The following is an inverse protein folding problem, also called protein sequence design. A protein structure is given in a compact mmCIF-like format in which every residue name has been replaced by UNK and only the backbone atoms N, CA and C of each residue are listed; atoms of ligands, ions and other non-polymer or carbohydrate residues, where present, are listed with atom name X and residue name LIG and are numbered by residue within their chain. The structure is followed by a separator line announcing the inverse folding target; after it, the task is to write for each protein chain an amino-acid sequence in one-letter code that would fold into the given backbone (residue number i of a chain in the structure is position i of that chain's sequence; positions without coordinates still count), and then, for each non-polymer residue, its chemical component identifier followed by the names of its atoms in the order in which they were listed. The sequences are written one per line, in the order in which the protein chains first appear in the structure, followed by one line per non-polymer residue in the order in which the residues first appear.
data_IF_620381371263
#
_entry.id   IF_620381371263
#
_cell.length_a   1.000
_cell.length_b   1.000
_cell.length_c   1.000
_cell.angle_alpha   90.00
_cell.angle_beta   90.00
_cell.angle_gamma   90.00
#
_symmetry.space_group_name_H-M   'P 1'
#
loop_
_entity.id
_entity.type
_entity.pdbx_description
1 polymer ?
#
# COMPACT_ATOMS: atom_id res chain seq x y z
N UNK A 1 7.16 17.99 22.71
CA UNK A 1 8.53 18.49 21.64
C UNK A 1 8.73 17.21 21.09
N UNK A 2 8.84 17.05 19.89
CA UNK A 2 9.93 15.98 19.21
C UNK A 2 11.24 16.00 19.36
N UNK A 3 11.88 14.96 19.67
CA UNK A 3 13.38 15.45 19.60
C UNK A 3 13.72 15.68 18.19
N UNK A 4 15.09 16.55 17.76
CA UNK A 4 15.47 16.85 16.87
C UNK A 4 16.36 15.57 16.04
N UNK A 5 16.16 14.71 16.46
CA UNK A 5 16.62 13.48 15.98
C UNK A 5 15.39 13.03 15.34
N UNK A 6 14.21 12.60 16.12
CA UNK A 6 13.20 12.39 14.95
C UNK A 6 12.70 13.16 14.03
N UNK A 7 12.55 14.27 13.90
CA UNK A 7 12.18 15.65 13.03
C UNK A 7 13.00 15.00 11.80
N UNK A 8 14.23 15.23 12.27
CA UNK A 8 15.54 15.09 10.79
C UNK A 8 15.29 13.59 10.56
N UNK A 9 15.16 12.67 11.28
CA UNK A 9 15.04 11.48 10.17
C UNK A 9 13.41 11.02 9.72
N UNK A 10 12.41 11.66 10.00
CA UNK A 10 11.22 12.14 9.20
C UNK A 10 11.05 12.86 8.01
N UNK A 11 11.76 13.91 8.19
CA UNK A 11 12.25 14.49 7.00
C UNK A 11 12.75 14.11 5.88
N UNK A 12 14.06 13.10 6.39
CA UNK A 12 15.36 12.18 5.40
C UNK A 12 13.88 11.04 4.76
N UNK A 13 13.25 10.45 5.77
CA UNK A 13 12.05 9.71 4.79
C UNK A 13 11.65 10.11 4.28
N UNK A 14 10.88 10.90 4.45
CA UNK A 14 9.99 12.19 3.31
C UNK A 14 10.65 12.35 2.29
N UNK A 15 11.54 12.69 2.36
CA UNK A 15 12.79 13.16 1.03
C UNK A 15 12.84 12.17 -0.07
N UNK A 16 13.59 10.82 0.93
CA UNK A 16 13.70 9.65 -0.22
C UNK A 16 12.49 9.39 -0.30
N UNK A 17 11.24 9.42 0.39
CA UNK A 17 9.90 8.57 -0.18
C UNK A 17 9.59 9.42 -1.35
N UNK A 18 9.54 11.07 -1.41
CA UNK A 18 9.52 12.03 -2.71
C UNK A 18 10.47 11.19 -3.77
N UNK A 19 11.74 11.31 -3.56
CA UNK A 19 12.49 10.66 -4.82
C UNK A 19 11.77 9.40 -5.31
N UNK A 20 11.62 8.27 -4.54
CA UNK A 20 11.32 7.02 -5.11
C UNK A 20 9.83 7.76 -6.14
N UNK A 21 9.05 7.80 -5.27
CA UNK A 21 8.00 8.19 -6.07
C UNK A 21 7.95 9.34 -7.27
N UNK A 22 9.27 9.96 -7.51
CA UNK A 22 9.24 10.83 -8.71
C UNK A 22 9.83 9.74 -10.07
N UNK A 23 10.88 9.01 -9.34
CA UNK A 23 11.59 7.67 -10.21
C UNK A 23 10.54 7.12 -10.36
N UNK A 24 9.33 6.96 -9.59
CA UNK A 24 8.78 5.69 -10.25
C UNK A 24 7.98 6.03 -10.88
N UNK A 25 7.14 7.14 -11.07
CA UNK A 25 6.31 7.71 -11.83
C UNK A 25 7.11 8.15 -13.46
N UNK A 26 8.32 8.50 -12.86
CA UNK A 26 9.20 8.58 -14.72
C UNK A 26 9.30 7.36 -15.21
N UNK A 27 9.38 6.44 -14.44
CA UNK A 27 9.65 5.17 -15.07
C UNK A 27 8.15 4.34 -15.25
N UNK A 28 7.06 4.55 -15.11
CA UNK A 28 5.60 4.50 -15.36
C UNK A 28 5.55 5.26 -16.66
N UNK A 29 5.91 6.39 -16.87
CA UNK A 29 5.58 7.47 -18.27
C UNK A 29 6.31 6.67 -19.05
N UNK A 30 7.36 6.55 -18.91
CA UNK A 30 8.45 5.77 -19.67
C UNK A 30 8.22 4.28 -20.41
N UNK A 31 7.26 3.01 -19.20
CA UNK A 31 6.71 2.05 -19.55
C UNK A 31 5.32 2.03 -20.79
N UNK A 32 5.03 3.49 -20.11
CA UNK A 32 3.27 3.51 -20.95
C UNK A 32 3.93 4.05 -22.30
N UNK A 33 4.59 4.61 -22.72
CA UNK A 33 5.30 4.88 -24.21
C UNK A 33 5.97 3.36 -24.88
N UNK A 34 6.79 2.94 -24.51
CA UNK A 34 7.61 1.54 -24.34
C UNK A 34 6.15 0.40 -24.61
N UNK A 35 5.15 0.49 -23.89
CA UNK A 35 4.25 -1.13 -23.77
C UNK A 35 2.71 -0.36 -24.74
N UNK A 36 2.56 1.23 -24.57
CA UNK A 36 1.48 1.36 -25.19
C UNK A 36 0.52 1.13 -24.37
N UNK A 37 -1.34 1.54 -24.70
CA UNK A 37 -2.17 1.40 -23.36
C UNK A 37 -2.64 -0.34 -23.10
N UNK A 38 -2.75 -1.13 -24.11
CA UNK A 38 -3.16 -2.09 -23.74
C UNK A 38 -1.84 -3.20 -23.13
N UNK A 39 -0.30 -2.96 -23.51
CA UNK A 39 0.67 -3.69 -22.37
C UNK A 39 0.49 -3.13 -20.78
N UNK A 40 0.43 -1.84 -20.99
CA UNK A 40 0.01 -1.45 -19.50
C UNK A 40 -1.11 -2.26 -18.53
N UNK A 41 -1.98 -2.26 -19.45
CA UNK A 41 -3.25 -2.89 -19.22
C UNK A 41 -3.44 -4.49 -18.67
N UNK A 42 -2.49 -4.52 -19.95
CA UNK A 42 -2.16 -6.45 -18.98
C UNK A 42 -1.04 -6.68 -18.12
N UNK A 43 -0.05 -5.17 -18.12
CA UNK A 43 0.61 -5.32 -16.85
C UNK A 43 0.00 -5.47 -15.92
N UNK A 44 -1.02 -4.19 -15.97
CA UNK A 44 -1.74 -4.00 -14.63
C UNK A 44 -2.83 -5.11 -14.41
N UNK A 45 -3.27 -6.19 -14.62
CA UNK A 45 -4.10 -6.74 -14.27
C UNK A 45 -3.15 -7.79 -14.02
N UNK A 46 -2.19 -8.16 -14.19
CA UNK A 46 -1.17 -9.17 -14.14
C UNK A 46 -0.50 -9.00 -12.47
N UNK A 47 -0.13 -7.71 -12.23
CA UNK A 47 0.20 -6.52 -10.82
C UNK A 47 -1.12 -6.82 -9.88
N UNK A 48 -2.07 -7.10 -10.29
CA UNK A 48 -3.60 -6.96 -9.45
C UNK A 48 -3.47 -8.90 -8.76
N UNK A 49 -3.26 -9.57 -9.44
CA UNK A 49 -3.75 -10.90 -9.25
C UNK A 49 -2.21 -10.94 -8.63
N UNK A 50 -1.31 -10.99 -8.85
CA UNK A 50 0.19 -11.14 -7.76
C UNK A 50 0.43 -10.26 -7.08
N UNK A 51 -0.56 -9.78 -6.88
CA UNK A 51 -0.94 -8.32 -5.23
C UNK A 51 -1.42 -9.39 -4.46
N UNK A 52 -2.12 -9.94 -5.00
CA UNK A 52 -3.12 -10.73 -4.16
C UNK A 52 -2.31 -11.93 -3.95
N UNK A 53 -1.61 -12.53 -4.39
CA UNK A 53 -0.88 -13.74 -4.25
C UNK A 53 0.24 -13.41 -3.13
N UNK A 54 1.23 -11.97 -3.63
CA UNK A 54 1.69 -11.04 -2.30
C UNK A 54 1.19 -11.15 -1.30
N UNK A 55 0.18 -10.69 -0.82
CA UNK A 55 -0.90 -10.58 0.51
C UNK A 55 -0.67 -11.76 0.88
N UNK A 56 -1.24 -12.89 0.58
CA UNK A 56 -1.31 -14.19 0.76
C UNK A 56 0.40 -14.77 1.47
N UNK A 57 1.24 -14.26 0.43
CA UNK A 57 2.62 -14.69 0.87
C UNK A 57 2.94 -14.08 2.02
N UNK A 58 2.77 -12.53 2.08
CA UNK A 58 3.28 -11.93 3.88
C UNK A 58 2.31 -12.42 4.68
N UNK A 59 1.08 -12.26 4.76
CA UNK A 59 0.34 -12.95 5.96
C UNK A 59 0.32 -12.51 7.11
N UNK A 60 0.53 -11.32 7.26
CA UNK A 60 0.38 -10.67 8.38
C UNK A 60 2.18 -10.47 9.07
N UNK A 61 2.99 -10.92 8.34
CA UNK A 61 4.46 -12.06 9.05
C UNK A 61 5.49 -10.30 9.22
N UNK A 62 5.08 -9.25 8.98
CA UNK A 62 5.62 -8.01 8.72
C UNK A 62 5.19 -7.46 10.22
N UNK A 63 3.98 -7.65 10.68
CA UNK A 63 3.54 -6.89 11.74
C UNK A 63 3.92 -7.69 13.38
N UNK A 64 3.89 -8.84 12.97
CA UNK A 64 3.83 -10.07 13.61
C UNK A 64 5.50 -10.57 14.20
N UNK A 65 6.52 -10.41 13.29
CA UNK A 65 7.98 -10.31 13.44
C UNK A 65 8.39 -8.92 14.25
N UNK A 66 7.55 -7.78 14.02
CA UNK A 66 8.07 -6.45 14.65
C UNK A 66 7.53 -6.40 16.40
N UNK A 67 6.58 -7.21 16.26
CA UNK A 67 5.97 -7.30 17.65
C UNK A 67 6.54 -8.02 18.48
N UNK A 68 6.80 -9.37 18.23
CA UNK A 68 7.31 -10.37 18.68
C UNK A 68 8.94 -10.12 19.22
N UNK A 69 9.76 -9.63 18.12
CA UNK A 69 10.89 -9.15 18.49
C UNK A 69 10.85 -7.96 19.64
N UNK A 70 10.40 -6.88 19.12
CA UNK A 70 10.22 -6.01 20.39
C UNK A 70 9.46 -6.42 21.74
N UNK A 71 9.02 -7.35 21.75
CA UNK A 71 8.58 -7.89 23.16
C UNK A 71 9.73 -8.46 23.52
N UNK A 72 10.60 -9.61 22.71
CA UNK A 72 11.77 -10.15 23.63
C UNK A 72 12.79 -9.28 23.59
N UNK A 73 12.73 -7.89 22.66
CA UNK A 73 13.95 -7.09 23.44
C UNK A 73 13.24 -6.62 24.78
N UNK A 74 11.83 -6.15 24.95
CA UNK A 74 11.74 -5.72 25.72
C UNK A 74 11.74 -6.38 27.29
N UNK A 75 11.64 -7.34 27.09
CA UNK A 75 12.23 -8.87 28.17
C UNK A 75 13.40 -8.87 28.88
N UNK A 76 14.41 -8.16 28.47
CA UNK A 76 16.18 -8.31 28.90
C UNK A 76 16.52 -9.49 28.46
N UNK A 77 16.06 -10.32 27.74
CA UNK A 77 16.66 -11.59 26.92
C UNK A 77 16.17 -11.41 25.52
N UNK A 78 17.45 -10.68 25.67
CA UNK A 78 18.15 -10.38 23.67
C UNK A 78 18.47 -11.58 23.11
N UNK A 79 18.50 -13.10 23.96
CA UNK A 79 18.84 -14.24 23.57
C UNK A 79 17.83 -14.82 22.58
N UNK A 80 16.68 -14.64 23.01
CA UNK A 80 15.67 -15.22 22.81
C UNK A 80 15.15 -14.87 20.94
N UNK A 81 15.55 -13.59 20.83
CA UNK A 81 15.51 -12.80 19.25
C UNK A 81 15.95 -13.50 18.21
N UNK A 82 16.88 -14.55 17.89
CA UNK A 82 17.48 -15.33 17.13
C UNK A 82 16.68 -16.44 16.79
N UNK A 83 16.04 -16.55 18.01
CA UNK A 83 15.06 -18.08 17.80
C UNK A 83 13.74 -17.75 17.26
N UNK A 84 12.95 -15.94 17.69
CA UNK A 84 11.81 -16.00 17.15
C UNK A 84 11.95 -15.56 15.77
N UNK A 85 13.02 -15.07 14.96
CA UNK A 85 13.13 -14.06 14.16
C UNK A 85 13.32 -15.57 12.93
N UNK A 86 14.00 -16.94 13.30
CA UNK A 86 14.15 -18.56 12.75
C UNK A 86 12.74 -18.82 12.78
N UNK A 87 12.04 -18.54 13.42
CA UNK A 87 9.85 -18.99 13.40
C UNK A 87 9.43 -18.00 12.38
N UNK A 88 9.90 -16.95 12.60
CA UNK A 88 9.06 -15.78 11.54
C UNK A 88 9.54 -16.49 10.09
N UNK A 89 11.14 -16.32 10.29
CA UNK A 89 11.36 -16.44 8.77
C UNK A 89 10.83 -18.07 8.15
N UNK A 90 10.45 -18.94 8.57
CA UNK A 90 9.90 -20.33 8.78
C UNK A 90 8.67 -20.17 8.27
N UNK A 91 7.77 -19.18 8.80
CA UNK A 91 6.77 -18.73 8.61
C UNK A 91 6.39 -18.34 7.41
N UNK A 92 7.56 -17.46 7.22
CA UNK A 92 7.63 -16.59 6.05
C UNK A 92 7.71 -17.39 4.94
N UNK A 93 8.35 -18.53 4.58
CA UNK A 93 9.34 -19.22 3.74
C UNK A 93 8.04 -19.81 3.90
N UNK A 94 7.00 -21.27 4.57
CA UNK A 94 6.33 -21.42 4.03
C UNK A 94 4.86 -20.89 3.52
N UNK A 95 4.57 -19.63 3.87
CA UNK A 95 3.36 -19.10 3.62
C UNK A 95 3.71 -18.61 2.13
N UNK A 96 4.97 -17.85 1.94
CA UNK A 96 5.99 -17.17 0.75
C UNK A 96 5.77 -18.79 -0.03
N UNK A 97 6.37 -19.74 0.06
CA UNK A 97 6.84 -20.58 -0.70
C UNK A 97 5.17 -21.50 -1.27
N UNK A 98 4.10 -20.94 0.09
CA UNK A 98 2.38 -21.89 -0.43
C UNK A 98 2.33 -21.04 -1.41
N UNK A 99 2.13 -19.76 -1.26
CA UNK A 99 1.57 -18.83 -2.03
C UNK A 99 1.88 -18.78 -3.65
N UNK A 100 3.29 -19.00 -3.75
CA UNK A 100 4.13 -19.24 -5.05
C UNK A 100 3.53 -20.33 -5.82
N UNK A 101 3.97 -21.48 -5.28
CA UNK A 101 3.21 -22.80 -5.60
C UNK A 101 1.76 -22.40 -5.93
N UNK A 102 0.90 -22.35 -5.16
CA UNK A 102 -0.14 -21.73 -5.69
C UNK A 102 -0.72 -20.84 -6.78
N UNK A 103 0.27 -19.67 -6.78
CA UNK A 103 0.07 -19.23 -8.21
C UNK A 103 0.91 -19.76 -9.36
N UNK A 104 1.94 -20.67 -9.03
CA UNK A 104 2.33 -21.10 -10.15
C UNK A 104 1.38 -22.64 -10.71
N UNK A 105 0.96 -23.42 -9.99
CA UNK A 105 -0.41 -24.03 -10.41
C UNK A 105 -1.42 -23.72 -10.52
N UNK A 106 -2.15 -22.27 -10.70
CA UNK A 106 -3.36 -21.89 -11.06
C UNK A 106 -2.70 -20.68 -12.46
N UNK A 107 -1.57 -20.50 -12.49
CA UNK A 107 -1.46 -19.43 -13.82
C UNK A 107 -2.49 -19.96 -14.80
N UNK A 108 -2.51 -20.83 -15.39
CA UNK A 108 -3.05 -20.89 -16.64
C UNK A 108 -4.76 -20.76 -16.26
N UNK A 109 -5.35 -21.53 -15.26
CA UNK A 109 -7.30 -21.18 -14.91
C UNK A 109 -7.40 -19.58 -14.60
N UNK A 110 -6.05 -19.08 -13.58
CA UNK A 110 -6.06 -17.31 -13.12
C UNK A 110 -6.06 -16.81 -14.80
N UNK A 111 -4.82 -17.11 -15.57
CA UNK A 111 -4.65 -16.37 -17.25
C UNK A 111 -5.61 -16.55 -18.00
N UNK A 112 -6.58 -17.53 -18.19
CA UNK A 112 -7.66 -18.24 -19.32
C UNK A 112 -8.86 -17.74 -18.47
N UNK A 113 -9.23 -18.31 -17.33
CA UNK A 113 -10.57 -18.10 -16.61
C UNK A 113 -10.84 -16.42 -16.12
N UNK A 114 -9.58 -16.19 -15.30
CA UNK A 114 -10.05 -14.90 -14.32
C UNK A 114 -9.47 -13.67 -14.79
N UNK A 115 -8.17 -13.79 -15.87
CA UNK A 115 -8.12 -12.31 -16.59
C UNK A 115 -8.61 -12.61 -18.26
N UNK A 116 -8.83 -13.46 -18.98
CA UNK A 116 -9.38 -13.88 -20.12
C UNK A 116 -8.79 -13.53 -20.82
N UNK A 117 -7.08 -13.19 -20.64
CA UNK A 117 -5.76 -13.30 -21.63
C UNK A 117 -5.21 -14.04 -21.38
N UNK A 118 -4.67 -15.09 -22.20
CA UNK A 118 -3.25 -16.17 -22.44
C UNK A 118 -1.90 -15.47 -22.07
N UNK A 119 -1.54 -14.69 -22.28
CA UNK A 119 -0.47 -13.94 -22.82
C UNK A 119 -0.20 -13.45 -21.46
N UNK A 120 -0.12 -13.95 -20.18
CA UNK A 120 -0.53 -13.05 -18.79
C UNK A 120 0.21 -14.13 -17.99
N UNK A 121 -0.27 -15.92 -18.33
CA UNK A 121 0.52 -16.95 -17.43
C UNK A 121 1.61 -17.16 -17.59
N UNK A 122 2.41 -16.40 -18.98
CA UNK A 122 3.78 -16.76 -18.29
C UNK A 122 4.66 -15.35 -17.61
N UNK A 123 4.05 -14.26 -17.44
CA UNK A 123 4.00 -13.15 -16.44
C UNK A 123 4.10 -14.06 -15.11
N UNK A 124 2.77 -14.66 -14.83
CA UNK A 124 2.49 -15.15 -13.50
C UNK A 124 3.00 -16.51 -12.79
N UNK A 125 3.80 -17.12 -13.85
CA UNK A 125 4.65 -17.89 -13.47
C UNK A 125 6.16 -17.30 -12.68
N UNK A 126 6.50 -16.11 -13.56
CA UNK A 126 7.35 -15.59 -12.94
C UNK A 126 7.36 -15.13 -11.85
N UNK A 127 6.20 -13.97 -11.46
CA UNK A 127 5.79 -13.81 -10.30
C UNK A 127 5.90 -14.40 -9.04
N UNK A 128 5.37 -16.02 -9.48
CA UNK A 128 5.61 -16.82 -8.58
C UNK A 128 6.63 -17.51 -7.77
N UNK A 129 7.95 -16.94 -8.49
CA UNK A 129 9.21 -17.27 -7.75
C UNK A 129 9.58 -16.23 -7.10
N UNK A 130 9.00 -15.01 -7.12
CA UNK A 130 8.80 -14.10 -6.06
C UNK A 130 8.79 -14.04 -5.20
N UNK A 131 7.43 -14.56 -4.73
CA UNK A 131 6.51 -14.74 -3.63
C UNK A 131 7.29 -15.42 -2.73
N UNK A 132 8.24 -16.10 -2.20
CA UNK A 132 9.01 -16.18 -0.81
C UNK A 132 9.80 -15.06 -0.84
N UNK A 133 10.66 -14.63 -1.60
CA UNK A 133 11.21 -13.84 -1.47
C UNK A 133 10.84 -12.18 -0.95
N UNK A 134 9.22 -11.88 -1.08
CA UNK A 134 9.04 -10.69 -0.77
C UNK A 134 8.05 -11.10 0.98
N UNK A 135 8.14 -12.15 1.38
CA UNK A 135 7.41 -12.83 2.35
C UNK A 135 8.60 -13.06 3.57
N UNK A 136 9.86 -13.15 3.13
CA UNK A 136 11.20 -12.85 3.49
C UNK A 136 11.63 -12.08 3.84
N UNK A 137 11.47 -10.74 3.06
CA UNK A 137 12.11 -9.62 2.95
C UNK A 137 10.81 -8.63 4.17
N UNK A 138 9.85 -9.26 4.01
CA UNK A 138 8.59 -8.72 4.78
C UNK A 138 8.91 -8.78 6.59
N UNK A 139 9.39 -10.17 6.35
CA UNK A 139 9.73 -10.64 8.01
C UNK A 139 11.01 -9.92 8.34
N UNK A 140 11.67 -9.76 7.39
CA UNK A 140 13.39 -9.21 7.83
C UNK A 140 13.10 -7.80 7.69
N UNK A 141 12.10 -7.13 7.47
CA UNK A 141 11.87 -5.50 7.62
C UNK A 141 10.85 -5.45 8.72
N UNK A 142 10.41 -6.40 9.48
CA UNK A 142 9.59 -6.62 10.87
C UNK A 142 10.71 -6.37 11.95
N UNK A 143 11.78 -7.14 11.28
CA UNK A 143 12.87 -7.49 12.54
C UNK A 143 13.83 -6.10 12.30
N UNK A 144 14.02 -5.45 11.57
CA UNK A 144 14.58 -4.32 11.53
C UNK A 144 13.46 -2.85 11.83
N UNK A 145 12.53 -3.13 11.86
CA UNK A 145 11.71 -2.08 12.36
C UNK A 145 11.82 -2.14 13.98
N UNK A 146 11.23 -3.22 14.71
CA UNK A 146 11.46 -3.32 15.90
C UNK A 146 12.96 -3.14 16.51
N UNK A 147 14.21 -3.18 15.71
CA UNK A 147 15.69 -2.80 16.15
C UNK A 147 15.00 -1.43 16.04
N UNK A 148 14.45 -0.63 15.85
CA UNK A 148 15.01 0.74 15.60
C UNK A 148 15.66 1.68 14.82
N UNK A 149 16.11 0.20 13.55
CA UNK A 149 16.53 0.41 12.17
C UNK A 149 16.14 0.68 11.06
N UNK A 150 15.35 1.40 10.81
CA UNK A 150 13.95 1.16 9.62
C UNK A 150 15.06 1.78 8.22
N UNK A 151 16.40 2.35 8.43
CA UNK A 151 17.21 3.12 7.55
C UNK A 151 17.34 2.14 6.34
N UNK A 152 17.73 0.29 6.81
CA UNK A 152 17.96 -0.33 6.59
C UNK A 152 17.46 -0.73 5.59
N UNK A 153 16.02 -1.41 5.73
CA UNK A 153 14.84 -1.46 4.86
C UNK A 153 14.51 -0.86 4.08
N UNK A 154 14.45 0.51 4.28
CA UNK A 154 14.50 1.97 3.44
C UNK A 154 15.24 1.69 1.65
N UNK A 155 16.86 1.46 2.52
CA UNK A 155 18.06 1.28 1.95
C UNK A 155 17.75 -0.24 0.43
N UNK A 156 16.97 -0.80 1.24
CA UNK A 156 17.26 -2.20 0.62
C UNK A 156 15.93 -2.23 -0.63
N UNK A 157 14.19 -1.58 -0.36
CA UNK A 157 13.64 -0.96 -1.21
C UNK A 157 14.42 -0.18 -2.22
N UNK A 158 14.95 1.05 -1.98
CA UNK A 158 15.35 1.77 -2.87
C UNK A 158 16.41 1.08 -3.88
N UNK A 159 17.22 0.01 -3.46
CA UNK A 159 18.07 -0.77 -4.03
C UNK A 159 17.21 -1.51 -5.39
N UNK A 160 16.25 -2.15 -4.51
CA UNK A 160 15.14 -2.93 -5.07
C UNK A 160 14.75 -2.02 -6.86
N UNK A 161 13.58 -0.75 -6.08
CA UNK A 161 13.56 -0.35 -7.12
C UNK A 161 14.44 -0.42 -8.32
N UNK A 162 15.36 0.90 -7.90
CA UNK A 162 16.61 1.37 -9.24
C UNK A 162 16.82 0.00 -9.94
N UNK A 163 17.21 -1.34 -9.17
CA UNK A 163 17.35 -2.32 -9.64
C UNK A 163 15.93 -3.04 -10.87
N UNK A 164 15.04 -3.12 -10.18
CA UNK A 164 13.93 -3.45 -11.17
C UNK A 164 13.69 -2.26 -12.58
N UNK A 165 14.30 -1.32 -12.35
CA UNK A 165 14.03 -0.47 -13.01
C UNK A 165 15.13 -0.59 -14.57
N UNK A 166 16.48 -0.95 -13.74
CA UNK A 166 17.27 -1.14 -15.12
C UNK A 166 17.51 -2.26 -15.18
N UNK A 167 17.02 -3.50 -14.35
CA UNK A 167 16.61 -4.62 -15.33
C UNK A 167 15.32 -4.67 -15.99
N UNK A 168 14.17 -3.95 -16.15
CA UNK A 168 13.34 -3.92 -16.27
C UNK A 168 13.92 -3.29 -17.97
N UNK A 169 14.24 -2.26 -17.66
CA UNK A 169 14.55 -1.57 -18.95
C UNK A 169 15.47 -2.07 -19.96
N UNK A 170 17.06 -3.03 -19.38
CA UNK A 170 17.35 -3.84 -19.87
C UNK A 170 16.70 -4.96 -20.89
N UNK A 171 15.82 -5.36 -20.09
CA UNK A 171 15.45 -6.93 -20.49
C UNK A 171 14.17 -6.16 -22.07
N UNK A 172 13.50 -4.84 -21.34
CA UNK A 172 12.50 -4.46 -22.63
C UNK A 172 13.51 -4.45 -24.03
N UNK A 173 14.87 -3.93 -23.83
CA UNK A 173 15.60 -4.05 -25.11
C UNK A 173 15.97 -5.36 -26.24
N UNK A 174 15.72 -6.30 -25.70
CA UNK A 174 15.94 -7.77 -26.25
C UNK A 174 14.08 -8.18 -26.77
N UNK A 175 13.47 -6.99 -26.25
CA UNK A 175 12.00 -7.94 -26.83
C UNK A 175 11.25 -6.64 -28.18
N UNK A 176 10.87 -7.46 -29.04
CA UNK A 176 10.66 -7.08 -30.03
C UNK A 176 9.55 -5.99 -29.92
N UNK A 177 8.70 -5.02 -30.42
CA UNK A 177 8.10 -3.93 -30.46
C UNK A 177 6.75 -4.97 -31.23
N UNK A 178 5.53 -4.68 -30.23
CA UNK A 178 4.55 -4.92 -29.99
C UNK A 178 4.02 -7.10 -29.64
N UNK A 179 5.18 -7.60 -28.84
CA UNK A 179 4.95 -8.61 -28.61
C UNK A 179 4.75 -8.09 -27.06
N UNK A 180 3.03 -8.09 -26.87
CA UNK A 180 2.72 -8.15 -25.61
C UNK A 180 2.90 -8.83 -24.56
N UNK A 181 3.35 -9.94 -24.70
CA UNK A 181 3.32 -11.36 -23.43
C UNK A 181 4.96 -11.73 -23.08
N UNK A 182 5.95 -11.07 -24.19
CA UNK A 182 7.27 -11.26 -23.67
C UNK A 182 7.73 -9.75 -23.07
N UNK A 183 7.02 -8.88 -23.40
CA UNK A 183 6.94 -7.46 -22.78
C UNK A 183 6.16 -7.49 -20.96
N UNK A 184 5.08 -7.91 -21.18
CA UNK A 184 5.22 -8.08 -19.83
C UNK A 184 5.73 -9.17 -19.05
N UNK A 185 6.49 -10.32 -19.60
CA UNK A 185 6.58 -11.21 -18.65
C UNK A 185 8.43 -10.30 -18.18
N UNK A 186 9.23 -9.64 -18.92
CA UNK A 186 10.35 -8.75 -18.97
C UNK A 186 10.11 -7.93 -17.81
N UNK A 187 8.61 -7.08 -17.71
CA UNK A 187 8.47 -6.22 -16.73
C UNK A 187 8.22 -7.10 -15.26
N UNK A 188 7.88 -8.51 -15.81
CA UNK A 188 7.63 -9.09 -14.19
C UNK A 188 9.01 -10.04 -13.65
N UNK A 189 9.72 -9.93 -14.96
CA UNK A 189 11.06 -10.46 -14.87
C UNK A 189 12.18 -9.91 -14.03
N UNK A 190 11.79 -8.69 -14.14
CA UNK A 190 12.97 -7.48 -13.93
C UNK A 190 12.13 -7.12 -12.35
N UNK A 191 11.03 -7.29 -12.08
CA UNK A 191 10.80 -7.40 -10.68
C UNK A 191 11.00 -8.29 -10.02
N UNK A 192 10.41 -9.31 -10.53
CA UNK A 192 11.46 -10.67 -9.61
C UNK A 192 12.57 -11.01 -9.28
N UNK A 193 13.54 -10.29 -10.11
CA UNK A 193 14.99 -10.36 -10.51
C UNK A 193 15.08 -9.15 -8.90
N UNK A 194 14.83 -8.27 -8.93
CA UNK A 194 15.05 -7.46 -7.90
C UNK A 194 14.55 -7.33 -6.47
N UNK A 195 13.54 -8.37 -6.50
CA UNK A 195 12.79 -9.05 -5.04
C UNK A 195 14.09 -9.90 -4.56
N UNK A 196 14.58 -10.46 -5.43
CA UNK A 196 15.93 -11.82 -4.47
C UNK A 196 16.86 -10.52 -4.50
N UNK A 197 17.26 -9.90 -4.91
CA UNK A 197 18.29 -8.78 -4.81
C UNK A 197 18.05 -7.87 -3.23
N UNK A 198 16.98 -7.77 -3.21
CA UNK A 198 16.32 -6.54 -2.12
C UNK A 198 16.26 -8.21 -0.98
N UNK A 199 16.05 -9.26 -1.19
CA UNK A 199 16.14 -10.50 -0.47
C UNK A 199 17.63 -10.61 -0.20
N UNK A 200 18.34 -10.52 -0.66
CA UNK A 200 20.03 -11.16 -0.17
C UNK A 200 19.96 -9.57 0.07
N UNK A 201 20.00 -8.40 0.11
CA UNK A 201 21.02 -7.04 0.46
C UNK A 201 20.42 -7.09 2.05
N UNK A 202 18.86 -7.62 2.39
CA UNK A 202 18.40 -7.75 3.73
C UNK A 202 18.74 -8.25 4.68
N UNK A 203 19.13 -9.95 4.07
CA UNK A 203 19.63 -11.46 5.18
C UNK A 203 20.90 -10.99 4.83
N UNK A 204 22.06 -10.49 4.29
CA UNK A 204 23.13 -10.09 4.41
C UNK A 204 23.26 -9.06 5.40
N UNK A 205 22.31 -7.55 5.28
CA UNK A 205 22.42 -6.66 6.37
C UNK A 205 21.68 -7.46 7.87
N UNK A 206 20.92 -8.60 7.57
CA UNK A 206 20.22 -9.16 9.03
C UNK A 206 21.76 -10.18 9.64
N UNK A 207 22.48 -10.87 8.88
CA UNK A 207 23.17 -11.64 9.63
C UNK A 207 24.68 -10.85 10.24
N UNK A 208 24.74 -9.62 9.38
CA UNK A 208 25.68 -8.54 9.82
C UNK A 208 25.14 -8.12 11.26
N UNK A 209 24.30 -7.96 11.81
CA UNK A 209 23.17 -7.50 12.72
C UNK A 209 23.40 -8.50 13.56
N UNK A 210 22.86 -9.68 13.28
CA UNK A 210 23.11 -10.69 14.79
C UNK A 210 24.45 -11.62 15.02
N UNK A 211 25.29 -11.31 14.19
CA UNK A 211 27.13 -11.66 14.68
C UNK A 211 27.53 -10.44 15.51
N UNK A 212 26.93 -8.60 15.51
CA UNK A 212 27.02 -7.98 16.27
C UNK A 212 26.68 -7.93 17.33
N UNK A 213 25.09 -8.41 18.24
CA UNK A 213 24.17 -7.57 18.93
C UNK A 213 23.67 -9.22 19.81
N UNK A 214 23.79 -9.87 19.20
CA UNK A 214 22.67 -11.47 20.14
C UNK A 214 23.39 -12.49 19.58
N UNK A 215 23.61 -13.47 21.09
CA UNK A 215 24.06 -14.89 21.52
C UNK A 215 22.88 -15.73 21.49
N UNK A 216 22.95 -16.94 21.08
CA UNK A 216 21.59 -17.83 20.78
C UNK A 216 21.53 -18.14 22.34
N UNK A 217 20.53 -17.90 22.58
CA UNK A 217 19.66 -18.67 23.89
C UNK A 217 18.30 -19.31 23.41
N UNK A 218 17.93 -20.73 23.98
CA UNK A 218 16.86 -21.83 23.19
C UNK A 218 15.91 -20.70 24.03
N UNK A 219 14.90 -20.44 23.18
CA UNK A 219 13.62 -19.81 23.99
C UNK A 219 12.74 -20.78 23.91
N UNK A 220 11.76 -20.38 25.22
CA UNK A 220 10.62 -21.66 25.13
C UNK A 220 9.34 -21.47 24.36
N UNK A 221 8.90 -22.78 24.38
CA UNK A 221 7.64 -23.14 23.10
C UNK A 221 6.54 -22.45 22.91
N UNK A 222 6.28 -21.43 23.35
CA UNK A 222 5.11 -20.50 23.44
C UNK A 222 5.46 -19.54 22.50
N UNK A 223 6.15 -19.41 21.63
CA UNK A 223 7.14 -18.43 20.69
C UNK A 223 5.64 -18.43 19.32
N UNK A 224 5.62 -19.66 18.76
CA UNK A 224 4.59 -19.65 17.53
C UNK A 224 3.27 -19.64 17.60
N UNK A 225 2.85 -19.68 19.05
CA UNK A 225 1.62 -19.61 19.29
C UNK A 225 1.05 -18.18 19.37
N UNK A 226 2.12 -17.35 20.10
CA UNK A 226 1.99 -15.62 19.74
C UNK A 226 1.96 -15.27 18.49
N UNK A 227 3.05 -15.81 18.18
CA UNK A 227 2.83 -15.46 16.17
C UNK A 227 2.07 -15.27 16.02
N UNK A 228 1.32 -16.63 15.54
CA UNK A 228 0.34 -16.79 15.01
C UNK A 228 -0.96 -16.34 15.55
N UNK A 229 -0.93 -15.85 16.55
CA UNK A 229 -2.45 -14.86 17.06
C UNK A 229 -2.23 -13.73 16.62
N UNK A 230 -1.17 -13.46 16.81
CA UNK A 230 -0.95 -11.90 15.87
C UNK A 230 -1.31 -11.55 14.54
N UNK A 231 -0.56 -12.73 13.83
CA UNK A 231 -0.32 -12.64 12.23
C UNK A 231 -1.72 -12.97 11.35
N UNK A 232 -2.54 -14.03 11.96
CA UNK A 232 -3.90 -14.76 11.47
C UNK A 232 -4.47 -13.37 11.70
N UNK A 233 -5.20 -13.05 12.59
CA UNK A 233 -6.41 -11.65 12.16
C UNK A 233 -5.92 -10.53 11.28
N UNK A 234 -4.49 -10.11 11.36
CA UNK A 234 -3.92 -9.52 9.95
C UNK A 234 -4.01 -9.77 8.49
N UNK A 235 -3.95 -10.84 8.79
CA UNK A 235 -3.97 -12.04 7.67
C UNK A 235 -5.41 -11.81 7.17
N UNK A 236 -6.26 -11.89 7.94
CA UNK A 236 -7.53 -12.34 6.98
C UNK A 236 -8.02 -10.69 6.57
N UNK A 237 -7.80 -9.93 7.49
CA UNK A 237 -8.57 -8.82 6.58
C UNK A 237 -7.91 -8.26 5.59
N UNK A 238 -6.53 -8.26 5.86
CA UNK A 238 -5.23 -8.32 4.42
C UNK A 238 -5.83 -8.66 2.87
N UNK A 239 -6.31 -10.17 3.35
CA UNK A 239 -6.39 -11.33 1.79
C UNK A 239 -7.96 -10.51 1.63
N UNK A 240 -9.16 -10.01 2.69
CA UNK A 240 -10.00 -9.99 2.08
C UNK A 240 -10.55 -8.39 1.24
N UNK A 241 -9.57 -7.89 1.56
CA UNK A 241 -9.34 -6.24 0.90
C UNK A 241 -8.75 -6.68 -0.31
N UNK A 242 -7.54 -7.29 -0.21
CA UNK A 242 -6.68 -7.67 -1.81
C UNK A 242 -7.70 -8.25 -2.37
N UNK A 243 -8.89 -9.41 -2.27
CA UNK A 243 -9.05 -10.38 -2.66
C UNK A 243 -10.11 -9.36 -3.74
N UNK A 244 -10.96 -8.36 -3.09
CA UNK A 244 -11.93 -7.67 -3.28
C UNK A 244 -11.24 -6.42 -4.47
N UNK A 245 -10.16 -6.17 -3.82
CA UNK A 245 -9.60 -5.40 -5.08
C UNK A 245 -9.30 -5.86 -6.21
N UNK A 246 -8.15 -7.23 -6.25
CA UNK A 246 -8.15 -7.87 -7.39
C UNK A 246 -9.48 -8.03 -8.25
N UNK A 247 -10.55 -8.47 -7.59
CA UNK A 247 -11.98 -9.02 -8.13
C UNK A 247 -12.63 -7.51 -9.08
N UNK A 248 -12.07 -6.41 -8.20
CA UNK A 248 -12.86 -5.17 -9.48
C UNK A 248 -11.65 -4.91 -10.29
N UNK A 249 -10.55 -4.96 -10.20
CA UNK A 249 -9.55 -4.80 -11.25
C UNK A 249 -10.23 -6.03 -12.34
N UNK A 250 -10.05 -7.16 -12.34
CA UNK A 250 -10.54 -8.48 -13.26
C UNK A 250 -11.43 -7.94 -13.57
N UNK A 251 -12.80 -7.87 -13.84
CA UNK A 251 -13.91 -7.12 -14.17
C UNK A 251 -14.43 -6.56 -14.41
N UNK A 252 -13.55 -5.15 -14.60
CA UNK A 252 -13.53 -3.98 -15.22
C UNK A 252 -13.32 -4.12 -17.09
N UNK A 253 -12.20 -4.65 -17.42
CA UNK A 253 -12.10 -5.54 -18.47
C UNK A 253 -12.91 -6.05 -19.14
N UNK A 254 -13.62 -6.78 -18.73
CA UNK A 254 -14.85 -8.30 -18.54
C UNK A 254 -16.06 -7.62 -18.76
N UNK A 255 -16.14 -6.74 -18.37
CA UNK A 255 -17.15 -5.69 -18.09
C UNK A 255 -17.38 -4.85 -19.54
N UNK A 256 -15.76 -3.95 -20.12
CA UNK A 256 -15.66 -3.45 -20.80
C UNK A 256 -16.33 -4.53 -22.34
N UNK A 257 -15.49 -5.51 -22.22
CA UNK A 257 -15.48 -6.52 -23.36
C UNK A 257 -16.95 -6.96 -23.69
N UNK A 258 -17.90 -7.01 -22.64
CA UNK A 258 -19.64 -7.14 -23.05
C UNK A 258 -20.35 -5.79 -22.62
N UNK A 259 -19.65 -4.67 -23.09
CA UNK A 259 -20.62 -3.60 -23.48
C UNK A 259 -19.97 -3.34 -25.13
N UNK A 260 -19.41 -4.50 -25.90
CA UNK A 260 -19.16 -4.32 -27.45
C UNK A 260 -18.17 -3.64 -27.77
N UNK A 261 -16.92 -3.39 -26.75
CA UNK A 261 -15.13 -3.68 -26.97
C UNK A 261 -14.71 -4.85 -27.63
N UNK A 262 -13.35 -4.73 -28.43
CA UNK A 262 -12.76 -5.51 -28.30
C UNK A 262 -12.08 -5.74 -27.65
N UNK A 263 -11.32 -7.27 -27.44
CA UNK A 263 -10.54 -7.49 -26.06
C UNK A 263 -9.42 -6.67 -26.02
N UNK A 264 -8.77 -6.39 -27.12
CA UNK A 264 -7.45 -4.99 -26.88
C UNK A 264 -7.98 -3.22 -26.65
N UNK A 265 -8.71 -3.49 -27.46
CA UNK A 265 -9.77 -1.97 -26.70
C UNK A 265 -10.24 -1.70 -25.60
N UNK A 266 -10.55 -2.83 -24.91
CA UNK A 266 -11.12 -2.51 -23.41
C UNK A 266 -10.22 -2.87 -22.52
N UNK A 267 -9.07 -3.56 -22.80
CA UNK A 267 -7.70 -3.75 -22.19
C UNK A 267 -6.99 -2.28 -22.12
N UNK A 268 -7.10 -1.37 -23.18
CA UNK A 268 -6.39 -0.03 -23.70
C UNK A 268 -7.20 0.61 -22.91
N UNK A 269 -8.38 0.79 -23.02
CA UNK A 269 -9.29 1.53 -21.69
C UNK A 269 -8.65 2.12 -20.54
N UNK A 270 -8.67 -0.18 -20.16
CA UNK A 270 -8.42 0.13 -18.18
C UNK A 270 -6.82 0.70 -18.10
N UNK A 271 -5.51 0.40 -19.37
CA UNK A 271 -4.41 0.42 -18.93
C UNK A 271 -4.35 2.25 -19.13
N UNK A 272 -5.24 2.46 -20.23
CA UNK A 272 -5.08 4.57 -19.86
C UNK A 272 -5.29 4.67 -18.36
N UNK A 273 -6.54 4.18 -17.93
CA UNK A 273 -7.16 4.52 -16.87
C UNK A 273 -6.10 4.45 -15.35
N UNK A 274 -6.06 2.86 -14.94
CA UNK A 274 -4.96 2.41 -14.00
C UNK A 274 -3.38 2.89 -14.15
N UNK A 275 -3.16 2.63 -15.66
CA UNK A 275 -1.41 2.55 -15.66
C UNK A 275 -1.18 3.63 -16.17
N UNK A 276 -1.92 4.73 -16.64
CA UNK A 276 -1.61 5.88 -16.39
C UNK A 276 -1.70 7.11 -16.02
N UNK A 277 -3.37 7.26 -15.96
CA UNK A 277 -3.86 8.54 -15.34
C UNK A 277 -4.52 8.48 -13.73
N UNK A 278 -4.13 7.08 -13.07
CA UNK A 278 -4.23 7.22 -11.61
C UNK A 278 -2.94 7.30 -11.02
N UNK A 279 -1.87 6.50 -11.60
CA UNK A 279 -0.51 6.94 -11.04
C UNK A 279 -0.43 8.31 -11.22
N UNK A 280 -0.36 9.13 -12.32
CA UNK A 280 -0.23 10.68 -11.95
C UNK A 280 -1.02 11.69 -10.89
N UNK A 281 -2.15 11.03 -11.23
CA UNK A 281 -3.14 11.31 -9.82
C UNK A 281 -2.85 11.10 -8.43
N UNK A 282 -2.13 10.14 -8.19
CA UNK A 282 -2.13 9.45 -6.70
C UNK A 282 0.13 9.79 -7.19
N UNK A 283 0.30 10.57 -7.70
CA UNK A 283 2.17 11.05 -7.27
C UNK A 283 1.67 12.30 -6.45
N UNK A 284 1.33 13.36 -6.21
CA UNK A 284 1.00 14.65 -5.63
C UNK A 284 0.61 13.81 -4.29
N UNK A 285 -0.04 12.89 -4.12
CA UNK A 285 -0.30 12.54 -2.51
C UNK A 285 0.85 12.15 -2.16
N UNK A 286 1.56 11.61 -2.60
CA UNK A 286 2.97 11.48 -1.24
C UNK A 286 3.37 12.59 -0.25
N UNK A 287 2.95 13.62 -0.49
CA UNK A 287 3.45 14.97 0.27
C UNK A 287 2.23 14.74 1.75
N UNK A 288 1.00 14.45 1.12
CA UNK A 288 -0.27 14.08 2.16
C UNK A 288 -0.09 13.08 2.78
N UNK A 289 0.37 11.89 2.03
CA UNK A 289 0.81 10.93 3.49
C UNK A 289 1.39 11.35 4.40
N UNK A 290 2.87 11.89 3.77
CA UNK A 290 3.88 11.74 4.60
C UNK A 290 3.20 13.21 5.99
N UNK A 291 2.52 13.54 5.37
CA UNK A 291 1.74 14.92 6.59
C UNK A 291 0.87 14.21 7.44
N UNK A 292 0.20 12.97 7.34
CA UNK A 292 -1.01 12.39 7.90
C UNK A 292 0.10 11.69 8.40
N UNK A 293 0.69 10.85 8.30
CA UNK A 293 1.97 10.35 9.03
C UNK A 293 2.50 10.60 10.12
N UNK A 294 2.54 12.00 10.15
CA UNK A 294 3.02 12.70 11.25
C UNK A 294 1.68 13.34 12.29
N UNK A 295 0.90 13.49 11.72
CA UNK A 295 -0.08 14.02 12.87
C UNK A 295 -0.81 12.61 13.41
N UNK A 296 -0.75 11.31 12.63
CA UNK A 296 -1.36 10.30 13.93
C UNK A 296 -1.12 10.58 15.11
N UNK A 297 0.44 10.43 15.53
CA UNK A 297 1.30 9.99 16.63
C UNK A 297 0.39 11.19 17.60
N UNK A 298 0.57 12.92 17.44
CA UNK A 298 0.07 13.54 17.66
C UNK A 298 -1.68 13.52 18.14
N UNK A 299 -2.61 13.24 17.42
CA UNK A 299 -4.10 13.21 17.63
C UNK A 299 -3.62 11.70 18.66
N UNK A 300 -3.26 10.59 18.64
CA UNK A 300 -3.06 9.83 19.86
C UNK A 300 -2.62 10.34 20.97
N UNK A 301 -1.55 10.91 20.91
CA UNK A 301 -1.00 11.64 22.58
C UNK A 301 -2.43 12.98 22.98
N UNK A 302 -2.80 13.39 22.06
CA UNK A 302 -4.15 14.39 22.10
C UNK A 302 -5.31 13.64 23.07
N UNK A 303 -5.23 12.44 22.02
CA UNK A 303 -7.01 11.58 23.17
C UNK A 303 -6.26 11.30 24.00
N UNK A 304 -5.13 10.74 24.38
CA UNK A 304 -4.63 9.93 25.66
C UNK A 304 -4.94 11.25 26.67
N UNK A 305 -4.29 12.36 26.16
CA UNK A 305 -4.60 13.51 26.94
C UNK A 305 -6.04 14.04 27.41
N UNK A 306 -6.60 13.59 26.88
CA UNK A 306 -8.55 14.23 27.33
C UNK A 306 -8.43 15.63 26.44
N UNK A 307 -7.90 16.09 25.35
CA UNK A 307 -7.31 17.07 24.93
C UNK A 307 -8.55 17.66 23.64
N UNK A 308 -9.97 17.24 24.04
CA UNK A 308 -10.85 17.62 22.51
C UNK A 308 -10.80 18.24 21.56
N UNK A 309 -10.56 19.67 22.05
CA UNK A 309 -10.51 20.76 21.88
C UNK A 309 -9.18 20.84 20.57
N UNK A 310 -7.61 20.49 21.28
CA UNK A 310 -6.31 20.41 20.30
C UNK A 310 -6.83 19.15 19.40
N UNK A 311 -7.49 18.10 19.17
CA UNK A 311 -8.00 17.04 18.70
C UNK A 311 -8.83 17.76 17.21
N UNK A 312 -9.86 18.58 17.83
CA UNK A 312 -10.69 19.39 16.87
C UNK A 312 -9.75 20.24 15.64
N UNK A 313 -8.83 21.05 16.46
CA UNK A 313 -8.33 21.69 16.21
C UNK A 313 -7.12 21.39 14.53
N UNK A 314 -5.98 20.45 15.04
CA UNK A 314 -5.36 19.69 14.84
C UNK A 314 -5.88 18.85 13.58
N UNK A 315 -7.31 17.83 13.72
CA UNK A 315 -7.88 17.30 12.89
C UNK A 315 -8.75 18.12 11.57
N UNK A 316 -9.02 19.48 11.93
CA UNK A 316 -9.16 20.47 10.94
C UNK A 316 -8.59 21.36 10.53
N UNK A 317 -6.68 21.09 10.80
CA UNK A 317 -5.91 22.21 10.21
C UNK A 317 -5.44 21.05 9.48
N UNK A 318 -5.35 19.92 9.73
CA UNK A 318 -5.10 18.48 8.30
C UNK A 318 -5.88 18.75 7.54
N UNK A 319 -7.28 18.58 7.39
CA UNK A 319 -8.18 18.98 6.47
C UNK A 319 -8.50 19.83 5.64
N UNK A 320 -8.03 21.13 6.24
CA UNK A 320 -8.02 22.85 5.75
C UNK A 320 -7.05 22.49 4.92
N UNK A 321 -5.69 21.94 5.05
CA UNK A 321 -4.43 22.00 4.35
C UNK A 321 -4.78 20.96 2.94
N UNK A 322 -4.90 19.92 3.37
CA UNK A 322 -5.58 18.63 2.57
C UNK A 322 -6.49 19.05 1.17
N UNK A 323 -7.59 20.04 1.88
CA UNK A 323 -8.37 20.43 0.90
C UNK A 323 -7.59 21.92 0.12
N UNK A 324 -6.97 22.66 0.55
CA UNK A 324 -6.94 23.39 -0.25
C UNK A 324 -5.42 22.90 -1.22
N UNK A 325 -3.97 22.39 -0.40
CA UNK A 325 -3.86 21.60 -1.73
C UNK A 325 -3.81 20.61 -2.68
N UNK A 326 -4.99 19.53 -1.96
CA UNK A 326 -5.88 18.70 -3.26
C UNK A 326 -6.58 20.02 -4.28
N UNK A 327 -7.12 20.89 -4.16
CA UNK A 327 -7.63 22.00 -4.85
C UNK A 327 -6.34 22.50 -6.16
N UNK A 328 -5.74 22.59 -5.79
CA UNK A 328 -4.40 23.62 -6.52
C UNK A 328 -4.05 22.46 -7.20
N UNK A 329 -3.62 21.34 -6.47
CA UNK A 329 -3.21 19.88 -7.81
C UNK A 329 -4.60 19.58 -8.81
N UNK A 330 -5.54 19.63 -8.27
CA UNK A 330 -6.87 19.23 -9.06
C UNK A 330 -6.81 20.29 -10.12
N UNK A 331 -6.32 21.72 -10.30
CA UNK A 331 -6.38 22.80 -11.01
C UNK A 331 -5.29 22.68 -11.80
N UNK A 332 -3.63 22.31 -11.20
CA UNK A 332 -2.22 22.04 -12.11
C UNK A 332 -3.09 20.59 -12.97
N UNK A 333 -3.26 19.88 -12.60
CA UNK A 333 -3.88 18.48 -13.40
C UNK A 333 -4.87 18.99 -14.53
N UNK A 334 -5.90 19.47 -13.96
CA UNK A 334 -7.26 19.42 -15.51
C UNK A 334 -6.64 20.84 -16.37
N UNK A 335 -5.77 21.49 -15.48
CA UNK A 335 -4.95 22.92 -17.08
C UNK A 335 -4.19 22.29 -17.65
N UNK A 336 -3.53 21.35 -17.30
CA UNK A 336 -1.57 21.19 -17.59
C UNK A 336 -2.47 19.81 -18.30
N UNK A 337 -3.58 19.15 -18.27
CA UNK A 337 -4.04 17.79 -19.01
C UNK A 337 -3.48 17.03 -20.31
N UNK A 338 -3.63 18.43 -21.18
CA UNK A 338 -3.11 17.91 -22.64
C UNK A 338 -1.62 17.63 -22.98
N UNK A 339 -0.74 18.89 -22.26
CA UNK A 339 0.61 18.97 -21.80
C UNK A 339 0.96 17.60 -20.95
N UNK A 340 0.57 17.17 -19.90
CA UNK A 340 0.93 15.74 -19.32
C UNK A 340 0.59 14.77 -20.59
N UNK A 341 -0.80 14.37 -20.87
CA UNK A 341 -1.08 13.45 -21.62
C UNK A 341 -0.41 13.12 -22.81
N UNK A 342 0.25 14.46 -23.54
CA UNK A 342 0.59 14.34 -25.09
C UNK A 342 2.18 14.31 -24.63
N UNK A 343 2.87 15.06 -23.49
CA UNK A 343 4.57 15.04 -23.44
C UNK A 343 4.91 13.73 -22.53
N UNK A 344 3.78 13.17 -21.30
CA UNK A 344 4.49 12.07 -21.01
C UNK A 344 4.17 11.05 -21.46
N UNK A 345 2.82 10.50 -21.56
CA UNK A 345 2.05 9.51 -22.46
C UNK A 345 1.83 9.26 -24.13
N UNK A 346 2.29 10.60 -24.32
CA UNK A 346 2.47 10.55 -25.88
C UNK A 346 0.76 10.18 -26.27
N UNK A 347 -0.71 10.19 -25.69
CA UNK A 347 -2.00 9.59 -25.61
C UNK A 347 -2.77 10.33 -25.95
N UNK A 348 -3.89 10.83 -26.47
CA UNK A 348 -4.79 12.20 -26.24
C UNK A 348 -5.49 11.17 -25.21
N UNK A 349 -5.89 10.15 -25.31
CA UNK A 349 -6.82 9.62 -24.18
C UNK A 349 -6.77 9.43 -22.89
N UNK A 350 -5.09 9.43 -22.65
CA UNK A 350 -4.60 10.12 -21.19
C UNK A 350 -4.82 11.37 -20.97
N UNK A 351 -5.00 12.22 -21.85
CA UNK A 351 -5.47 13.46 -21.45
C UNK A 351 -6.91 14.00 -21.20
N UNK A 352 -7.60 13.33 -22.03
CA UNK A 352 -9.02 13.29 -21.94
C UNK A 352 -9.29 12.57 -20.57
N UNK A 353 -8.48 11.72 -20.55
CA UNK A 353 -9.16 11.16 -18.72
C UNK A 353 -8.73 11.75 -17.72
N UNK A 354 -7.30 12.21 -17.74
CA UNK A 354 -6.62 13.21 -16.61
C UNK A 354 -7.55 14.10 -16.41
N UNK A 355 -8.44 14.59 -17.98
CA UNK A 355 -8.63 16.16 -17.70
C UNK A 355 -10.44 15.89 -16.71
N UNK A 356 -10.77 14.62 -17.68
CA UNK A 356 -11.67 14.29 -16.25
C UNK A 356 -11.98 13.44 -15.11
N UNK A 357 -10.93 12.93 -14.60
CA UNK A 357 -10.52 12.53 -13.31
C UNK A 357 -9.80 13.52 -12.70
N UNK A 358 -9.39 14.68 -12.98
CA UNK A 358 -8.35 15.61 -11.73
C UNK A 358 -9.58 16.06 -10.94
N UNK A 359 -10.98 16.51 -11.17
CA UNK A 359 -11.81 16.81 -10.17
C UNK A 359 -11.88 15.89 -8.87
N UNK A 360 -11.64 14.69 -9.41
CA UNK A 360 -11.93 13.79 -7.92
C UNK A 360 -10.50 13.32 -7.17
N UNK A 361 -9.57 14.62 -7.24
CA UNK A 361 -8.57 14.92 -6.38
C UNK A 361 -8.49 15.26 -5.26
N UNK A 362 -9.46 16.71 -4.96
CA UNK A 362 -9.97 16.89 -3.92
C UNK A 362 -10.86 15.63 -2.95
N UNK A 363 -11.33 15.04 -3.41
CA UNK A 363 -12.31 14.15 -2.88
C UNK A 363 -11.09 12.93 -2.34
N UNK A 364 -10.26 12.62 -3.30
CA UNK A 364 -9.13 11.41 -2.54
C UNK A 364 -8.24 11.59 -1.79
N UNK A 365 -8.16 12.80 -1.98
CA UNK A 365 -6.69 13.85 -1.40
C UNK A 365 -7.32 13.79 0.22
N UNK A 366 -8.54 14.31 0.13
CA UNK A 366 -9.70 14.42 1.70
C UNK A 366 -9.88 13.24 2.81
N UNK A 367 -10.04 12.01 1.61
CA UNK A 367 -10.27 10.84 1.74
C UNK A 367 -9.04 10.48 2.99
N UNK A 368 -7.91 10.46 2.35
CA UNK A 368 -7.02 10.19 2.74
C UNK A 368 -6.49 11.10 4.28
N UNK A 369 -6.55 12.22 3.74
CA UNK A 369 -6.52 12.86 5.24
C UNK A 369 -7.24 12.04 6.53
N UNK A 370 -8.89 12.52 6.49
CA UNK A 370 -9.66 11.91 6.91
C UNK A 370 -9.45 10.57 7.98
N UNK A 371 -8.66 9.20 6.97
CA UNK A 371 -8.17 8.16 6.90
C UNK A 371 -7.21 7.98 8.02
N UNK A 372 -6.54 8.81 7.73
CA UNK A 372 -5.49 9.64 8.87
C UNK A 372 -5.66 9.89 10.40
N UNK A 373 -6.54 10.87 10.03
CA UNK A 373 -7.37 11.05 11.87
C UNK A 373 -8.33 9.82 12.34
N UNK A 374 -8.81 9.01 11.51
CA UNK A 374 -9.24 8.28 12.25
C UNK A 374 -8.73 7.11 12.41
N UNK A 375 -7.34 7.07 11.59
CA UNK A 375 -6.32 6.13 12.32
C UNK A 375 -5.79 6.32 13.60
N UNK A 376 -5.54 7.75 13.99
CA UNK A 376 -4.75 8.57 14.67
C UNK A 376 -5.92 8.42 16.26
N UNK A 377 -7.23 7.97 15.89
CA UNK A 377 -8.32 7.99 16.98
C UNK A 377 -8.49 6.71 17.50
N UNK A 378 -7.85 5.95 17.03
CA UNK A 378 -7.54 4.28 16.89
C UNK A 378 -9.15 3.99 16.49
N UNK A 379 -10.01 4.60 15.36
CA UNK A 379 -10.96 4.53 14.73
C UNK A 379 -10.95 3.44 13.29
N UNK A 380 -9.60 3.01 13.55
CA UNK A 380 -8.99 2.36 12.05
C UNK A 380 -9.76 1.04 11.70
N UNK A 381 -10.54 0.21 12.90
CA UNK A 381 -11.73 -1.13 12.33
C UNK A 381 -12.63 -0.27 11.50
N UNK A 382 -13.00 1.07 12.10
CA UNK A 382 -14.10 2.00 11.30
C UNK A 382 -13.88 1.92 9.81
N UNK A 383 -12.76 2.71 9.62
CA UNK A 383 -12.14 2.64 8.00
C UNK A 383 -12.07 1.63 7.52
N UNK A 384 -11.45 0.50 8.10
CA UNK A 384 -11.03 -1.11 7.26
C UNK A 384 -12.79 -1.10 6.85
N UNK A 385 -13.67 -1.44 7.68
CA UNK A 385 -15.37 -1.35 7.65
C UNK A 385 -15.06 -1.43 6.13
N UNK A 386 -15.40 0.42 6.16
CA UNK A 386 -15.80 1.00 4.96
C UNK A 386 -15.32 1.17 3.76
N UNK A 387 -14.31 0.95 4.02
CA UNK A 387 -13.03 0.04 2.48
C UNK A 387 -14.07 -1.03 1.94
N UNK A 388 -14.05 -2.43 2.77
CA UNK A 388 -14.76 -3.26 2.11
C UNK A 388 -15.75 -3.30 1.63
N UNK A 389 -16.81 -2.10 2.37
CA UNK A 389 -17.89 -2.03 2.16
C UNK A 389 -18.06 -1.59 0.48
N UNK A 390 -17.37 -0.27 0.38
CA UNK A 390 -17.48 0.63 -0.70
C UNK A 390 -16.67 -0.70 -1.75
N UNK A 391 -15.54 -1.34 -1.61
CA UNK A 391 -15.45 -2.48 -2.98
C UNK A 391 -16.06 -3.33 -2.99
N UNK A 392 -16.98 -4.06 -1.85
CA UNK A 392 -18.20 -4.62 -2.64
C UNK A 392 -19.41 -4.02 -3.06
N UNK A 393 -19.52 -2.96 -2.65
CA UNK A 393 -20.84 -2.36 -3.97
C UNK A 393 -19.71 -1.65 -4.80
N UNK A 394 -18.46 -1.69 -5.27
CA UNK A 394 -18.14 -1.32 -6.46
C UNK A 394 -18.46 -2.51 -7.07
N UNK A 395 -17.58 -3.60 -6.97
CA UNK A 395 -17.81 -4.95 -7.79
C UNK A 395 -19.38 -5.21 -8.26
N UNK A 396 -20.57 -4.78 -7.39
CA UNK A 396 -21.93 -4.44 -7.55
C UNK A 396 -21.87 -3.97 -8.44
N UNK A 397 -21.46 -2.38 -8.50
CA UNK A 397 -22.13 -1.79 -9.68
C UNK A 397 -21.21 -1.89 -10.82
N UNK A 398 -20.21 -2.31 -10.81
CA UNK A 398 -19.15 -3.05 -12.03
C UNK A 398 -19.60 -4.31 -12.57
N UNK A 399 -20.46 -4.87 -11.91
CA UNK A 399 -21.01 -5.89 -12.50
C UNK A 399 -22.09 -5.47 -13.46
N UNK A 400 -22.99 -4.71 -13.07
CA UNK A 400 -24.57 -3.97 -13.80
C UNK A 400 -24.40 -2.88 -14.18
N UNK A 401 -23.26 -1.59 -14.36
CA UNK A 401 -23.42 -0.89 -14.83
C UNK A 401 -22.63 -0.98 -16.06
N UNK A 402 -20.94 -1.86 -16.11
CA UNK A 402 -20.28 -1.48 -17.10
C UNK A 402 -20.19 -2.18 -18.13
N UNK A 403 -21.29 -3.25 -18.54
CA UNK A 403 -21.63 -3.83 -19.62
C UNK A 403 -22.98 -3.00 -20.49
N UNK A 404 -23.60 -2.25 -19.58
CA UNK A 404 -24.34 -1.18 -20.50
C UNK A 404 -24.06 -0.09 -20.90
N UNK A 405 -22.83 0.60 -20.22
CA UNK A 405 -22.21 2.19 -20.43
C UNK A 405 -20.58 2.32 -20.72
N UNK A 406 -19.87 0.84 -20.76
CA UNK A 406 -18.86 0.90 -21.01
C UNK A 406 -17.56 1.79 -19.86
N UNK A 407 -16.86 2.60 -20.76
CA UNK A 407 -15.81 3.62 -20.24
C UNK A 407 -16.24 4.55 -19.11
N UNK A 408 -17.73 5.00 -19.52
CA UNK A 408 -18.38 5.86 -18.66
C UNK A 408 -18.61 5.90 -17.69
N UNK A 409 -19.77 4.36 -17.36
CA UNK A 409 -19.49 3.51 -16.27
C UNK A 409 -18.53 3.82 -15.53
N UNK A 410 -17.18 3.08 -15.53
CA UNK A 410 -16.28 2.92 -14.59
C UNK A 410 -16.10 4.47 -14.44
N UNK A 411 -15.62 5.31 -14.99
CA UNK A 411 -15.42 6.88 -14.18
C UNK A 411 -16.55 6.92 -13.85
N UNK A 412 -17.81 6.92 -13.71
CA UNK A 412 -18.78 6.87 -12.22
C UNK A 412 -19.12 6.54 -11.43
N UNK A 413 -18.09 5.47 -11.72
CA UNK A 413 -17.71 3.88 -10.50
C UNK A 413 -16.87 4.54 -9.84
N UNK A 414 -15.44 4.75 -10.28
CA UNK A 414 -14.79 6.08 -9.56
C UNK A 414 -14.92 7.02 -8.67
N UNK A 415 -15.92 7.87 -9.35
CA UNK A 415 -16.47 8.88 -8.40
C UNK A 415 -17.21 8.28 -7.12
N UNK A 416 -18.40 7.18 -7.78
CA UNK A 416 -19.04 7.23 -6.50
C UNK A 416 -18.45 6.69 -5.17
N UNK A 417 -17.43 5.51 -6.09
CA UNK A 417 -16.42 4.82 -4.45
C UNK A 417 -15.68 5.71 -3.82
N UNK A 418 -15.54 6.87 -4.50
CA UNK A 418 -14.33 7.90 -3.59
C UNK A 418 -15.29 8.58 -2.69
N UNK A 419 -16.35 8.72 -3.23
CA UNK A 419 -17.77 10.11 -2.33
C UNK A 419 -17.97 9.02 -1.21
N UNK A 420 -18.18 7.84 -1.63
CA UNK A 420 -19.27 7.19 -0.92
C UNK A 420 -17.84 6.59 -0.03
N UNK A 421 -16.98 6.18 0.20
CA UNK A 421 -16.17 6.30 1.12
C UNK A 421 -15.85 7.50 1.98
N UNK A 422 -15.25 8.68 1.27
CA UNK A 422 -15.03 10.29 2.23
C UNK A 422 -16.15 10.43 2.67
N UNK A 423 -17.61 10.54 2.32
CA UNK A 423 -19.19 10.65 3.19
C UNK A 423 -18.72 9.59 4.85
N UNK A 424 -18.91 8.60 5.00
CA UNK A 424 -19.05 7.38 5.57
C UNK A 424 -17.80 7.74 6.41
N UNK A 425 -16.54 8.08 5.88
CA UNK A 425 -15.37 8.30 6.95
C UNK A 425 -15.35 10.06 7.15
N UNK A 426 -15.99 10.75 6.88
CA UNK A 426 -16.16 12.01 7.12
C UNK A 426 -17.40 12.23 8.23
N UNK A 427 -18.23 11.65 8.07
CA UNK A 427 -19.25 11.34 9.12
C UNK A 427 -19.26 10.75 10.48
N UNK A 428 -18.11 9.74 10.68
CA UNK A 428 -17.77 9.04 11.95
C UNK A 428 -16.80 9.99 12.33
N UNK A 429 -15.81 10.57 11.63
CA UNK A 429 -14.91 11.37 12.07
C UNK A 429 -16.05 12.62 12.79
N UNK A 430 -16.75 13.42 11.73
CA UNK A 430 -17.71 14.50 12.58
C UNK A 430 -18.61 14.00 13.89
N UNK A 431 -18.82 12.71 14.11
CA UNK A 431 -19.65 12.20 14.97
C UNK A 431 -18.46 11.97 16.43
N UNK A 432 -17.09 11.40 16.16
CA UNK A 432 -16.36 11.56 17.38
C UNK A 432 -15.80 12.29 17.56
N UNK A 433 -15.66 13.64 16.81
CA UNK A 433 -15.42 15.17 17.19
C UNK A 433 -16.39 16.00 17.79
N UNK A 434 -17.74 15.95 17.84
CA UNK A 434 -18.98 16.38 18.19
C UNK A 434 -19.60 15.85 19.81
N UNK A 435 -19.06 13.97 19.74
CA UNK A 435 -19.29 13.65 21.06
C UNK A 435 -18.25 13.23 22.26
N UNK A 436 -16.57 14.30 21.54
CA UNK A 436 -15.54 14.07 22.38
C UNK A 436 -16.41 15.30 23.54
N UNK A 437 -16.79 15.23 24.81
CA UNK A 437 -16.80 16.40 25.19
C UNK A 437 -15.84 17.65 25.79
N UNK A 438 -16.39 18.36 25.28
CA UNK A 438 -15.68 19.82 25.84
C UNK A 438 -15.35 19.91 27.23
N UNK A 439 -13.85 19.98 27.22
CA UNK A 439 -13.67 19.75 28.79
C UNK A 439 -13.85 21.22 29.48
N UNK A 440 -15.34 21.06 29.86
CA UNK A 440 -15.26 21.74 30.61
C UNK A 440 -15.54 21.11 32.45
N UNK A 441 -14.49 21.32 32.95
CA UNK A 441 -14.33 21.16 34.36
C UNK A 441 -13.84 19.82 34.90
N UNK A 442 -12.56 19.81 34.89
CA UNK A 442 -11.76 19.40 36.07
C UNK A 442 -12.63 19.30 37.08
N UNK A 443 -13.11 18.51 38.37
CA UNK A 443 -13.25 18.84 39.48
C UNK A 443 -11.96 19.35 40.35
N UNK A 444 -12.01 20.24 40.74
CA UNK A 444 -10.55 21.08 41.72
C UNK A 444 -9.87 19.11 42.39
N UNK A 445 -8.41 19.41 41.67
CA UNK A 445 -7.54 18.93 42.64
C UNK A 445 -7.31 18.92 43.73
N UNK A 446 -8.37 19.36 44.47
CA UNK A 446 -8.59 19.83 46.19
C UNK A 446 -8.46 18.80 47.01
N UNK A 447 -8.22 17.33 47.31
CA UNK A 447 -7.97 16.63 48.51
C UNK A 447 -7.66 14.93 47.91
N UNK A 448 -6.46 14.85 47.48
CA UNK A 448 -5.96 13.51 47.79
C UNK A 448 -4.33 14.41 47.92
N UNK A 449 -4.02 14.77 48.85
CA UNK A 449 -3.07 14.89 50.64
C UNK A 449 -3.19 13.68 50.93
N UNK A 450 -1.95 12.99 51.01
CA UNK A 450 -1.32 11.89 51.98
C UNK A 450 -2.22 11.01 52.29
N UNK A 451 -1.42 9.60 52.10
CA UNK A 451 -1.49 8.46 51.94
C UNK A 451 -0.29 8.18 52.10
N UNK A 452 0.95 8.02 51.44
CA UNK A 452 1.94 7.39 51.74
C UNK A 452 3.41 7.85 52.47
N UNK A 453 3.49 7.44 54.01
CA UNK A 453 4.65 7.73 54.67
C UNK A 453 3.64 6.78 56.19
N UNK A 454 4.53 5.61 55.98
CA UNK A 454 4.70 4.90 56.93
C UNK A 454 4.26 3.53 56.82
N UNK A 455 5.74 2.78 56.99
CA UNK A 455 5.80 1.43 57.61
C UNK A 455 6.94 0.75 56.53
N UNK A 456 8.45 0.71 57.38
CA UNK A 456 9.08 0.43 57.86
C UNK A 456 9.52 -0.79 56.50
#
# INVERSE_FOLDING_TARGET
MLSRSLLKNTLLLTGVSLLMSCIGMAFQAWLAVRLGAAGLGLCQLTFSVTGLCATLAVSGIRFASTRLIAEELGGGDGGSVASAMRRCLFYGAFCGGGAGALLHLLAEPLGFLWIGDARTVLSLRIAALSMPCISLCAALSGYFTACGRVWKPALAHLAEQLAGIALTAWLLTGSEPGDLERSCAAVTMGRAAAELLSLALMFVLYLHDRCAHYTDRKAGGALSGRMLRIAVPLALSAYTRSALSTLQHLLVPRGLRSSGLTADAALAGYGVVQGMVMPLLFFPSCLLSSASELIVPELTAHQVQGRSAEIRNTAGELLRLSLRYSLAVSGILFCCADLLGGLIFHSRDAARFLRLLAPLVPVMYTDMAVDGCLKGLGLQVWSMGVNIAESALGLVLLRFLLPRWGLGAYLAILYFSELFNLALSALRLRFFLCAAPSAARRPDAGSVRCAYTAGR
#
